data_IF_723003924840
#
_entry.id   IF_723003924840
#
_cell.length_a   1.000
_cell.length_b   1.000
_cell.length_c   1.000
_cell.angle_alpha   90.00
_cell.angle_beta   90.00
_cell.angle_gamma   90.00
#
_symmetry.space_group_name_H-M   'P 1'
#
loop_
_entity.id
_entity.type
_entity.pdbx_description
1 polymer ?
#
# COMPACT_ATOMS: atom_id res chain seq x y z
N UNK A 1 21.57 -5.31 -4.63
CA UNK A 1 19.98 -4.64 -3.64
C UNK A 1 20.15 -5.48 -1.75
N UNK A 2 19.60 -4.28 -1.29
CA UNK A 2 19.45 -4.74 0.14
C UNK A 2 18.20 -5.67 0.63
N UNK A 3 18.62 -6.82 1.20
CA UNK A 3 17.33 -8.11 1.37
C UNK A 3 16.30 -7.38 1.59
N UNK A 4 15.98 -6.23 2.74
CA UNK A 4 14.80 -5.21 3.05
C UNK A 4 14.23 -4.82 1.95
N UNK A 5 14.82 -4.51 0.66
CA UNK A 5 14.08 -3.97 -0.66
C UNK A 5 12.75 -5.43 -1.11
N UNK A 6 14.40 -6.03 -2.06
CA UNK A 6 13.92 -7.23 -2.22
C UNK A 6 12.70 -7.76 -1.42
N UNK A 7 12.46 -8.34 0.00
CA UNK A 7 11.17 -8.91 0.63
C UNK A 7 10.47 -7.55 0.86
N UNK A 8 10.73 -6.39 0.76
CA UNK A 8 9.44 -5.45 0.83
C UNK A 8 8.83 -5.17 -0.68
N UNK A 9 9.30 -5.73 -1.60
CA UNK A 9 8.76 -5.11 -2.76
C UNK A 9 7.91 -6.86 -3.03
N UNK A 10 8.74 -7.93 -2.35
CA UNK A 10 8.50 -9.57 -2.97
C UNK A 10 7.10 -9.92 -1.89
N UNK A 11 6.78 -8.87 -0.69
CA UNK A 11 5.94 -9.24 -0.06
C UNK A 11 4.62 -8.07 -0.40
N UNK A 12 4.72 -7.27 -0.61
CA UNK A 12 4.03 -5.82 -0.38
C UNK A 12 3.13 -5.88 -1.98
N UNK A 13 3.95 -6.30 -3.30
CA UNK A 13 3.27 -5.97 -4.21
C UNK A 13 1.97 -7.10 -4.37
N UNK A 14 2.48 -8.20 -4.30
CA UNK A 14 1.30 -9.34 -4.04
C UNK A 14 0.40 -9.17 -3.16
N UNK A 15 0.37 -9.13 -1.91
CA UNK A 15 -0.49 -8.32 -0.81
C UNK A 15 -1.23 -7.65 -1.69
N UNK A 16 -1.37 -6.52 -1.94
CA UNK A 16 -1.41 -5.39 -2.77
C UNK A 16 -2.29 -5.61 -3.70
N UNK A 17 -1.81 -6.42 -4.65
CA UNK A 17 -2.62 -7.52 -5.91
C UNK A 17 -3.94 -8.32 -5.49
N UNK A 18 -3.41 -8.88 -4.34
CA UNK A 18 -4.34 -9.73 -3.72
C UNK A 18 -5.87 -9.23 -3.00
N UNK A 19 -5.47 -8.09 -2.55
CA UNK A 19 -6.64 -7.33 -1.64
C UNK A 19 -6.87 -5.95 -2.70
N UNK A 20 -6.50 -5.51 -2.97
CA UNK A 20 -6.86 -4.28 -4.53
C UNK A 20 -7.16 -4.49 -5.69
N UNK A 21 -6.93 -5.65 -6.02
CA UNK A 21 -7.55 -6.14 -7.38
C UNK A 21 -9.09 -6.98 -7.29
N UNK A 22 -9.36 -7.13 -5.91
CA UNK A 22 -10.26 -6.97 -5.48
C UNK A 22 -11.49 -6.02 -6.01
N UNK A 23 -11.45 -4.51 -5.22
CA UNK A 23 -12.11 -3.91 -5.71
C UNK A 23 -12.27 -3.66 -7.47
N UNK A 24 -11.17 -4.12 -8.47
CA UNK A 24 -11.68 -3.80 -10.00
C UNK A 24 -12.57 -5.04 -10.45
N UNK A 25 -12.22 -5.99 -9.81
CA UNK A 25 -12.80 -7.14 -10.49
C UNK A 25 -14.22 -7.15 -9.66
N UNK A 26 -15.38 -7.93 -10.70
CA UNK A 26 -16.28 -8.46 -10.31
C UNK A 26 -16.34 -9.43 -9.11
N UNK A 27 -16.91 -9.31 -8.12
CA UNK A 27 -17.07 -9.94 -7.10
C UNK A 27 -17.50 -11.58 -7.35
N UNK A 28 -18.06 -11.98 -8.18
CA UNK A 28 -18.50 -13.12 -9.08
C UNK A 28 -17.24 -13.96 -9.31
N UNK A 29 -15.63 -13.14 -9.64
CA UNK A 29 -14.67 -13.58 -10.16
C UNK A 29 -13.71 -13.54 -9.05
N UNK A 30 -14.03 -13.22 -7.95
CA UNK A 30 -12.91 -13.39 -6.40
C UNK A 30 -13.44 -14.32 -5.87
N UNK A 31 -12.19 -15.57 -5.49
CA UNK A 31 -12.49 -16.53 -4.68
C UNK A 31 -13.43 -15.80 -3.33
N UNK A 32 -13.99 -16.92 -3.12
CA UNK A 32 -14.36 -16.61 -1.28
C UNK A 32 -13.11 -16.80 -0.52
N UNK A 33 -12.20 -17.54 -0.62
CA UNK A 33 -10.96 -17.00 0.34
C UNK A 33 -10.52 -15.87 0.35
N UNK A 34 -10.18 -15.12 -0.57
CA UNK A 34 -10.02 -13.81 -0.89
C UNK A 34 -10.84 -12.91 -0.30
N UNK A 35 -11.90 -12.87 -0.44
CA UNK A 35 -13.34 -12.24 0.39
C UNK A 35 -13.09 -12.30 1.87
N UNK A 36 -13.03 -13.81 2.15
CA UNK A 36 -12.97 -13.75 3.93
C UNK A 36 -11.68 -13.47 4.43
N UNK A 37 -10.65 -13.08 3.88
CA UNK A 37 -9.55 -12.81 4.15
C UNK A 37 -9.86 -11.55 4.04
N UNK A 38 -10.17 -10.61 3.59
CA UNK A 38 -10.11 -8.89 3.33
C UNK A 38 -11.12 -8.65 4.36
N UNK A 39 -12.66 -9.19 4.67
CA UNK A 39 -13.49 -8.88 5.75
C UNK A 39 -12.40 -9.45 7.21
N UNK A 40 -12.25 -10.58 7.08
CA UNK A 40 -11.15 -11.12 8.51
C UNK A 40 -10.11 -10.07 8.92
N UNK A 41 -9.47 -9.33 7.92
CA UNK A 41 -8.78 -8.18 8.56
C UNK A 41 -9.26 -7.29 8.93
N UNK A 42 -10.05 -6.77 7.90
CA UNK A 42 -11.00 -5.73 8.74
C UNK A 42 -11.36 -6.17 9.84
N UNK A 43 -12.32 -6.92 10.23
CA UNK A 43 -12.49 -7.63 11.46
C UNK A 43 -11.60 -6.95 12.40
N UNK A 44 -10.31 -7.87 12.58
CA UNK A 44 -9.60 -7.86 12.99
C UNK A 44 -8.69 -6.30 13.74
N UNK A 45 -8.68 -5.69 12.32
CA UNK A 45 -7.88 -4.29 12.66
C UNK A 45 -8.59 -3.63 12.86
N UNK A 46 -10.23 -2.96 12.38
CA UNK A 46 -10.62 -1.95 12.53
C UNK A 46 -10.44 -1.09 11.76
N UNK A 47 -9.98 -1.69 9.98
CA UNK A 47 -9.14 -0.96 9.11
C UNK A 47 -10.11 0.04 8.24
N UNK A 48 -10.36 0.99 8.43
CA UNK A 48 -11.21 2.49 7.85
C UNK A 48 -10.86 2.44 6.11
N UNK A 49 -9.95 2.14 5.75
CA UNK A 49 -9.49 2.13 4.69
C UNK A 49 -9.94 0.83 3.63
N UNK A 50 -9.40 -0.47 4.05
CA UNK A 50 -9.68 -0.97 3.23
C UNK A 50 -11.66 -1.62 4.14
N UNK A 51 -12.14 -1.33 4.63
CA UNK A 51 -13.96 -1.70 5.08
C UNK A 51 -13.96 -1.15 4.01
N UNK A 52 -14.15 0.30 3.12
CA UNK A 52 -15.21 0.44 1.94
C UNK A 52 -14.63 -0.84 0.83
N UNK A 53 -13.87 -1.45 1.04
CA UNK A 53 -13.51 -2.66 0.25
C UNK A 53 -14.23 -3.58 0.11
N UNK A 54 -14.68 -4.16 1.41
CA UNK A 54 -15.66 -5.12 1.84
C UNK A 54 -16.86 -5.24 0.60
N UNK A 55 -16.73 -6.61 -0.42
CA UNK A 55 -17.81 -6.62 -0.88
C UNK A 55 -18.92 -7.74 0.07
N UNK A 56 -20.30 -6.71 0.59
CA UNK A 56 -21.25 -7.42 0.95
C UNK A 56 -22.20 -7.64 -0.38
N UNK A 57 -21.92 -9.13 -0.36
CA UNK A 57 -23.04 -9.34 -1.65
C UNK A 57 -24.47 -8.66 -1.08
N UNK A 58 -25.05 -8.31 -1.58
CA UNK A 58 -26.49 -7.97 -1.53
C UNK A 58 -27.49 -8.80 -0.53
N UNK A 59 -26.96 -8.06 0.76
CA UNK A 59 -28.34 -9.66 1.39
C UNK A 59 -27.21 -9.58 2.79
N UNK A 60 -25.62 -9.47 2.89
CA UNK A 60 -25.14 -10.18 3.48
C UNK A 60 -24.80 -9.11 4.87
N UNK A 61 -26.13 -8.47 5.94
CA UNK A 61 -25.66 -8.36 6.70
C UNK A 61 -24.74 -8.21 7.76
N UNK A 62 -23.80 -7.47 8.22
CA UNK A 62 -22.97 -7.45 9.77
C UNK A 62 -23.79 -8.07 10.70
N UNK A 63 -23.19 -8.70 11.27
CA UNK A 63 -24.09 -9.06 12.72
C UNK A 63 -24.63 -7.63 13.58
N UNK A 64 -24.65 -6.46 12.95
CA UNK A 64 -25.00 -5.23 13.37
C UNK A 64 -26.07 -4.63 13.30
N UNK A 65 -26.19 -5.33 11.70
CA UNK A 65 -27.45 -4.55 11.00
C UNK A 65 -26.84 -3.19 9.99
N UNK A 66 -25.77 -2.93 10.32
CA UNK A 66 -25.23 -1.56 10.02
C UNK A 66 -24.64 -1.74 8.20
N UNK A 67 -25.87 -1.39 7.09
CA UNK A 67 -24.96 -1.46 6.20
C UNK A 67 -24.11 -0.42 5.98
N UNK A 68 -22.78 -1.04 5.78
CA UNK A 68 -21.85 -0.11 5.24
C UNK A 68 -22.44 0.53 3.71
N UNK A 69 -22.98 1.36 3.92
CA UNK A 69 -23.47 2.08 3.10
C UNK A 69 -22.20 2.84 2.48
N UNK A 70 -20.99 2.51 2.09
CA UNK A 70 -19.90 2.70 1.30
C UNK A 70 -19.60 2.56 -0.17
N UNK A 71 -20.98 2.03 -0.97
CA UNK A 71 -21.34 1.54 -1.83
C UNK A 71 -20.98 2.95 -2.72
N UNK A 72 -20.98 4.06 -2.45
CA UNK A 72 -21.25 5.21 -3.19
C UNK A 72 -20.79 6.53 -2.25
N UNK A 73 -19.53 6.10 -1.76
CA UNK A 73 -18.60 7.68 -0.71
C UNK A 73 -17.65 7.93 -1.42
N UNK A 74 -17.16 8.90 -1.99
CA UNK A 74 -15.89 9.73 -2.28
C UNK A 74 -14.79 8.89 -1.72
N UNK A 75 -14.69 8.56 -0.66
CA UNK A 75 -13.53 7.66 -0.09
C UNK A 75 -13.54 6.65 -0.92
N UNK A 76 -14.35 5.69 -1.04
CA UNK A 76 -14.60 4.36 -2.21
C UNK A 76 -13.36 4.78 -3.73
N UNK A 77 -14.29 5.76 -4.07
CA UNK A 77 -13.68 6.05 -5.53
C UNK A 77 -12.27 7.03 -4.83
N UNK A 78 -11.44 7.62 -4.01
CA UNK A 78 -10.39 8.19 -3.61
C UNK A 78 -9.59 6.53 -3.46
N UNK A 79 -10.00 6.04 -2.15
CA UNK A 79 -9.72 4.75 -2.30
C UNK A 79 -9.13 3.56 -3.81
N UNK A 80 -10.21 4.34 -4.55
CA UNK A 80 -9.91 3.08 -5.70
C UNK A 80 -8.80 3.22 -6.77
N UNK A 81 -9.06 5.25 -6.67
CA UNK A 81 -7.94 5.49 -7.09
C UNK A 81 -6.21 5.19 -7.05
N UNK A 82 -6.32 5.70 -5.70
CA UNK A 82 -4.67 5.19 -4.82
C UNK A 82 -4.70 3.53 -5.29
N UNK A 83 -5.35 3.05 -5.42
CA UNK A 83 -4.85 0.85 -5.35
C UNK A 83 -4.85 0.91 -7.05
N UNK A 84 -5.45 1.84 -7.51
CA UNK A 84 -5.31 1.37 -9.09
C UNK A 84 -3.91 2.17 -9.47
N UNK A 85 -3.22 3.36 -8.57
CA UNK A 85 -2.16 3.94 -8.94
C UNK A 85 -0.89 2.88 -8.58
N UNK A 86 -1.26 2.70 -7.21
CA UNK A 86 -0.60 1.31 -6.66
C UNK A 86 -0.11 0.34 -7.70
N UNK A 87 -1.04 -0.54 -7.43
CA UNK A 87 -1.11 -1.53 -8.98
C UNK A 87 -0.33 -1.39 -9.96
N UNK A 88 -0.62 -0.44 -10.69
CA UNK A 88 -0.28 0.14 -12.02
C UNK A 88 1.55 0.10 -11.63
N UNK A 89 1.91 1.33 -10.66
CA UNK A 89 3.04 2.00 -10.56
C UNK A 89 4.06 0.57 -10.20
N UNK A 90 3.02 -0.02 -8.90
CA UNK A 90 3.73 -1.22 -8.11
C UNK A 90 4.55 -2.35 -8.96
N UNK A 91 3.35 -2.94 -10.11
CA UNK A 91 3.84 -3.99 -11.03
C UNK A 91 4.46 -3.99 -11.90
N UNK A 92 4.36 -2.38 -12.51
CA UNK A 92 5.28 -1.85 -13.77
C UNK A 92 6.73 -1.64 -12.91
N UNK A 93 6.65 -0.85 -11.67
CA UNK A 93 7.96 -0.64 -11.35
C UNK A 93 8.55 -2.17 -10.82
N UNK A 94 8.47 -3.39 -10.45
CA UNK A 94 8.67 -4.46 -9.76
C UNK A 94 8.83 -5.29 -11.19
N UNK A 95 8.50 -5.59 -12.47
CA UNK A 95 8.96 -5.90 -13.04
C UNK A 95 10.05 -5.38 -14.31
N UNK A 96 9.77 -3.93 -13.79
CA UNK A 96 11.39 -3.21 -14.51
C UNK A 96 12.03 -3.54 -13.24
N UNK A 97 12.34 -3.47 -12.15
CA UNK A 97 13.39 -3.98 -11.75
C UNK A 97 13.70 -4.92 -11.39
N UNK A 98 13.08 -6.21 -11.74
CA UNK A 98 13.30 -7.48 -11.70
C UNK A 98 14.25 -7.89 -13.33
N UNK A 99 13.56 -7.06 -14.14
CA UNK A 99 14.25 -7.14 -15.62
C UNK A 99 15.84 -6.40 -15.65
N UNK A 100 16.01 -5.44 -15.18
CA UNK A 100 17.31 -4.52 -14.86
C UNK A 100 18.07 -4.44 -13.55
N UNK A 101 17.66 -5.38 -12.56
CA UNK A 101 17.87 -4.79 -11.59
C UNK A 101 17.73 -3.35 -10.56
N UNK A 102 17.54 -3.61 -9.20
CA UNK A 102 17.00 -2.62 -8.50
C UNK A 102 18.36 -1.60 -8.14
N UNK A 103 19.78 -1.91 -8.67
CA UNK A 103 20.46 -0.87 -8.81
C UNK A 103 21.09 -0.26 -10.22
N UNK A 104 20.02 -0.56 -10.96
CA UNK A 104 20.05 -0.21 -12.33
C UNK A 104 19.77 1.97 -12.11
N UNK A 105 20.65 2.70 -12.99
CA UNK A 105 20.13 4.23 -12.39
C UNK A 105 18.95 4.38 -13.18
N UNK A 106 19.11 3.67 -14.50
CA UNK A 106 17.82 3.95 -14.95
C UNK A 106 16.42 3.22 -14.70
N UNK A 107 16.12 2.41 -13.14
CA UNK A 107 14.86 1.91 -12.48
C UNK A 107 14.82 3.48 -11.43
N UNK A 108 15.86 4.19 -11.39
CA UNK A 108 15.65 5.33 -10.18
C UNK A 108 14.57 5.93 -10.33
N UNK A 109 13.93 6.89 -10.95
CA UNK A 109 12.93 7.28 -11.36
C UNK A 109 11.30 7.05 -11.26
N UNK A 110 11.75 5.49 -11.30
CA UNK A 110 10.39 4.41 -10.89
C UNK A 110 10.15 4.43 -9.30
N UNK A 111 11.48 3.94 -8.76
CA UNK A 111 11.63 3.70 -7.29
C UNK A 111 11.16 4.61 -6.78
N UNK A 112 11.71 6.12 -7.21
CA UNK A 112 11.55 7.37 -6.51
C UNK A 112 10.15 7.71 -6.17
N UNK A 113 9.33 7.68 -7.11
CA UNK A 113 7.98 7.74 -7.61
C UNK A 113 7.14 6.68 -6.97
N UNK A 114 7.23 5.33 -6.89
CA UNK A 114 6.75 4.76 -6.41
C UNK A 114 7.11 4.52 -4.88
N UNK A 115 8.18 5.19 -4.21
CA UNK A 115 8.49 5.06 -3.08
C UNK A 115 7.37 6.50 -2.32
N UNK A 116 7.72 7.90 -3.48
CA UNK A 116 6.86 8.67 -2.92
C UNK A 116 5.35 8.66 -2.49
N UNK A 117 4.89 7.78 -3.64
CA UNK A 117 3.40 7.64 -3.68
C UNK A 117 3.33 6.76 -2.46
N UNK A 118 3.55 5.59 -2.58
CA UNK A 118 3.29 4.87 -1.25
C UNK A 118 3.98 5.70 0.25
N UNK A 119 4.66 6.28 0.30
CA UNK A 119 4.95 7.15 1.64
C UNK A 119 3.50 8.14 1.50
N UNK A 120 3.15 8.71 0.91
CA UNK A 120 1.80 9.98 0.77
C UNK A 120 0.86 9.03 0.98
N UNK A 121 0.57 7.88 0.35
CA UNK A 121 -0.86 7.48 0.78
C UNK A 121 -0.59 6.75 2.40
N UNK A 122 0.27 6.37 2.69
CA UNK A 122 0.27 5.53 4.28
C UNK A 122 0.64 6.88 5.01
N UNK A 123 1.17 7.91 4.78
CA UNK A 123 1.13 9.07 5.46
C UNK A 123 -0.10 9.79 6.16
N UNK A 124 -1.22 9.81 4.56
CA UNK A 124 -2.49 10.70 4.79
C UNK A 124 -2.83 9.11 5.59
N UNK A 125 -2.76 8.03 5.87
CA UNK A 125 -3.28 7.19 6.35
C UNK A 125 -3.08 7.03 8.16
N UNK A 126 -1.96 7.04 7.88
CA UNK A 126 -1.23 7.41 9.73
C UNK A 126 -2.04 7.94 10.22
N UNK A 127 -1.53 9.62 9.59
CA UNK A 127 -2.28 10.79 10.18
C UNK A 127 -3.91 10.78 10.53
N UNK A 128 -4.61 10.28 9.18
CA UNK A 128 -5.78 10.17 10.22
C UNK A 128 -6.22 8.68 10.93
N UNK A 129 -5.29 7.96 11.01
CA UNK A 129 -5.09 6.79 12.49
C UNK A 129 -5.40 7.87 13.59
N UNK A 130 -4.23 8.74 13.71
CA UNK A 130 -4.24 9.36 14.82
C UNK A 130 -4.95 10.29 14.90
N UNK A 131 -5.82 10.84 13.94
CA UNK A 131 -6.48 12.21 14.11
C UNK A 131 -8.22 12.01 14.41
N UNK A 132 -8.10 10.63 13.39
CA UNK A 132 -9.53 10.39 14.12
C UNK A 132 -9.83 9.32 14.95
N UNK A 133 -10.25 9.67 16.27
CA UNK A 133 -11.05 8.89 17.58
C UNK A 133 -12.05 7.91 17.01
N UNK A 134 -11.70 7.58 15.82
CA UNK A 134 -13.02 6.12 15.82
C UNK A 134 -12.68 5.51 17.19
N UNK A 135 -13.85 4.72 17.67
CA UNK A 135 -13.40 3.63 18.38
C UNK A 135 -12.67 2.64 18.18
N UNK A 136 -11.56 2.76 18.48
CA UNK A 136 -10.73 1.36 18.03
C UNK A 136 -10.04 0.83 19.37
N UNK A 137 -9.59 0.01 19.64
CA UNK A 137 -8.93 -0.27 20.90
C UNK A 137 -7.51 -0.57 20.35
N UNK A 138 -6.73 -0.29 21.99
CA UNK A 138 -5.05 -0.33 21.84
C UNK A 138 -4.68 -1.74 20.92
N UNK A 139 -5.38 -2.50 20.84
CA UNK A 139 -4.81 -3.66 20.12
C UNK A 139 -5.23 -3.47 18.28
N UNK A 140 -5.86 -3.15 17.83
CA UNK A 140 -6.60 -2.75 16.63
C UNK A 140 -5.34 -1.37 16.22
N UNK A 141 -5.16 0.01 16.71
CA UNK A 141 -3.98 0.56 16.63
C UNK A 141 -3.11 0.18 16.74
N UNK A 142 -2.48 -0.40 17.31
CA UNK A 142 -1.44 -1.33 17.89
C UNK A 142 -0.75 -2.72 15.90
N UNK A 143 -2.21 -3.26 15.70
CA UNK A 143 -2.15 -4.33 14.44
C UNK A 143 -2.20 -3.11 13.54
N UNK A 144 -2.50 -1.69 13.23
CA UNK A 144 -2.79 -0.91 11.93
C UNK A 144 -1.43 -0.66 12.08
N UNK A 145 -1.13 0.29 13.25
CA UNK A 145 0.42 0.87 13.06
C UNK A 145 1.67 -0.37 12.63
N UNK A 146 1.54 -1.44 12.91
CA UNK A 146 2.52 -2.53 12.76
C UNK A 146 2.30 -2.81 11.56
N UNK A 147 1.20 -2.65 10.66
CA UNK A 147 0.82 -3.02 8.90
C UNK A 147 0.92 -2.09 8.47
N UNK A 148 0.86 -0.52 8.37
CA UNK A 148 1.50 0.51 7.96
C UNK A 148 2.29 1.19 8.35
N UNK A 149 3.48 1.34 9.33
CA UNK A 149 4.69 1.93 9.59
C UNK A 149 5.82 0.93 8.31
N UNK A 150 5.58 -0.14 8.36
CA UNK A 150 6.76 -0.61 6.94
C UNK A 150 6.45 0.05 5.92
N UNK A 151 5.10 0.60 5.43
CA UNK A 151 5.28 0.98 4.19
C UNK A 151 5.09 2.41 4.01
N UNK A 152 5.68 3.06 5.58
CA UNK A 152 5.96 4.63 5.01
C UNK A 152 7.36 4.92 5.07
N UNK A 153 7.86 3.25 6.23
CA UNK A 153 9.56 3.74 6.71
C UNK A 153 10.56 3.02 5.72
N UNK A 154 10.39 2.42 5.24
CA UNK A 154 10.99 1.54 4.31
C UNK A 154 10.89 2.39 2.75
N UNK A 155 9.85 2.68 2.15
CA UNK A 155 10.06 3.83 1.07
C UNK A 155 11.01 4.59 1.12
N UNK A 156 10.13 5.48 2.76
CA UNK A 156 11.37 6.87 3.13
C UNK A 156 13.26 6.40 3.19
N UNK A 157 13.23 4.98 3.85
CA UNK A 157 14.43 4.82 3.42
C UNK A 157 15.14 4.35 2.13
N UNK A 158 14.55 3.80 1.75
CA UNK A 158 15.23 4.07 0.21
C UNK A 158 14.91 5.05 -0.98
N UNK A 159 14.32 5.95 -0.25
CA UNK A 159 14.25 7.40 -0.95
C UNK A 159 15.82 8.20 -0.73
N UNK A 160 15.57 8.46 1.11
CA UNK A 160 16.97 8.88 1.61
C UNK A 160 18.29 8.16 1.13
N UNK A 161 17.90 6.83 1.10
CA UNK A 161 19.67 6.01 0.57
C UNK A 161 19.61 6.42 -0.86
N UNK A 162 18.88 6.66 -1.95
CA UNK A 162 19.01 7.10 -3.16
C UNK A 162 19.06 8.53 -3.78
N UNK A 163 18.88 9.39 -2.90
CA UNK A 163 19.68 10.99 -2.95
C UNK A 163 20.62 10.95 -2.32
N UNK A 164 20.93 10.72 -0.79
CA UNK A 164 22.26 10.43 -0.73
C UNK A 164 23.42 10.06 -1.76
N UNK A 165 23.32 8.54 -2.19
CA UNK A 165 24.42 8.27 -2.64
C UNK A 165 24.69 9.00 -3.95
N UNK A 166 23.47 9.50 -5.08
CA UNK A 166 23.74 10.22 -6.13
C UNK A 166 24.58 11.30 -5.81
N UNK A 167 24.50 11.54 -4.44
CA UNK A 167 24.91 13.40 -4.31
C UNK A 167 26.72 12.53 -4.51
N UNK A 168 27.14 11.55 -3.69
CA UNK A 168 28.35 11.65 -3.27
C UNK A 168 29.38 11.38 -4.61
N UNK A 169 28.44 10.01 -5.95
CA UNK A 169 29.11 9.71 -7.29
C UNK A 169 29.15 11.32 -7.66
N UNK A 170 28.69 12.35 -7.99
CA UNK A 170 28.72 13.59 -8.55
C UNK A 170 30.04 14.33 -7.94
N UNK A 171 30.29 14.35 -6.39
CA UNK A 171 30.91 15.21 -5.88
C UNK A 171 32.54 14.35 -6.14
N UNK A 172 32.90 13.44 -6.42
CA UNK A 172 34.08 12.59 -6.50
C UNK A 172 34.00 12.65 -7.73
N UNK A 173 33.25 12.59 -8.75
CA UNK A 173 33.89 13.15 -10.50
C UNK A 173 34.10 14.14 -10.99
N UNK A 174 33.67 15.45 -9.72
CA UNK A 174 33.88 16.71 -9.87
C UNK A 174 35.54 16.87 -9.68
N UNK A 175 35.31 16.29 -8.21
CA UNK A 175 37.74 16.10 -7.29
C UNK A 175 38.09 15.68 -8.70
N UNK A 176 37.68 14.94 -10.02
CA UNK A 176 38.73 14.15 -10.63
C UNK A 176 38.96 14.78 -12.12
N UNK A 177 37.60 15.96 -12.29
CA UNK A 177 38.07 16.51 -13.57
C UNK A 177 38.99 17.61 -13.24
#
# INVERSE_FOLDING_TARGET
>A
MSLAQTLFYATHVPSTLLLSLQNFIPATFIPTPLKTLLAAWVRLSADPILAPLIYTDAGTTTPDGKHILLQHTPQRAWVSAILFAECTAGVLGLLWILRKGVDNPRTFPAQIAHAAHTATTTGILLADLYATQLARTAQQNAILLCAYAPYFLVPLWILWRRMTTTTTAKVSKAKKA
#
